data_IF_883972406480
#
_entry.id   IF_883972406480
#
_cell.length_a   1.000
_cell.length_b   1.000
_cell.length_c   1.000
_cell.angle_alpha   90.00
_cell.angle_beta   90.00
_cell.angle_gamma   90.00
#
_symmetry.space_group_name_H-M   'P 1'
#
loop_
_entity.id
_entity.type
_entity.pdbx_description
1 polymer ?
#
# COMPACT_ATOMS: atom_id res chain seq x y z
N UNK A 1 18.18 20.32 -0.73
CA UNK A 1 18.93 20.37 0.23
C UNK A 1 18.35 20.01 1.53
N UNK A 2 18.74 18.86 2.60
CA UNK A 2 18.29 18.54 3.87
C UNK A 2 18.64 19.42 4.84
N UNK A 3 17.83 19.89 5.81
CA UNK A 3 18.28 20.61 6.91
C UNK A 3 19.95 20.19 7.45
N UNK A 4 19.65 18.92 8.08
CA UNK A 4 20.67 18.17 8.53
C UNK A 4 21.87 17.15 7.45
N UNK A 5 22.93 17.86 6.88
CA UNK A 5 24.12 17.00 6.54
C UNK A 5 24.17 15.96 6.42
N UNK A 6 24.52 15.46 7.82
CA UNK A 6 24.36 13.87 8.18
C UNK A 6 23.26 13.23 7.54
N UNK A 7 22.17 13.38 6.87
CA UNK A 7 20.85 13.16 6.63
C UNK A 7 21.06 13.17 4.71
N UNK A 8 21.85 13.88 4.49
CA UNK A 8 22.27 13.70 2.71
C UNK A 8 23.09 12.77 2.98
N UNK A 9 24.30 12.94 3.76
CA UNK A 9 25.28 11.92 3.46
C UNK A 9 24.91 10.68 3.66
N UNK A 10 23.76 10.06 4.46
CA UNK A 10 23.27 8.74 4.90
C UNK A 10 21.93 8.55 3.55
N UNK A 11 21.61 9.40 2.46
CA UNK A 11 20.56 9.14 2.04
C UNK A 11 21.85 9.06 0.04
N UNK A 12 22.39 9.14 0.57
CA UNK A 12 23.73 9.08 -0.39
C UNK A 12 24.62 7.73 -0.56
N UNK A 13 24.47 7.48 1.08
CA UNK A 13 25.06 5.94 1.14
C UNK A 13 24.47 4.59 0.32
N UNK A 14 22.86 5.07 0.60
CA UNK A 14 21.59 4.16 0.56
C UNK A 14 21.61 3.94 -1.27
N UNK A 15 21.84 5.36 -2.00
CA UNK A 15 21.67 5.64 -3.18
C UNK A 15 22.15 4.34 -4.05
N UNK A 16 21.09 3.59 -5.01
CA UNK A 16 21.32 2.47 -5.46
C UNK A 16 21.00 1.30 -5.20
N UNK A 17 21.14 1.01 -3.27
CA UNK A 17 20.13 0.10 -3.06
C UNK A 17 18.67 0.28 -2.71
N UNK A 18 17.85 1.31 -3.34
CA UNK A 18 16.76 1.91 -2.75
C UNK A 18 16.05 2.18 -3.79
N UNK A 19 14.91 2.68 -3.89
CA UNK A 19 14.14 3.49 -5.14
C UNK A 19 14.25 4.88 -4.06
N UNK A 20 14.07 5.72 -5.38
CA UNK A 20 14.68 7.25 -4.80
C UNK A 20 13.41 7.73 -3.89
N UNK A 21 11.71 7.24 -4.01
CA UNK A 21 11.06 7.31 -3.43
C UNK A 21 11.01 6.67 -1.90
N UNK A 22 11.91 5.86 -1.73
CA UNK A 22 12.70 5.22 -0.54
C UNK A 22 13.30 6.26 0.06
N UNK A 23 14.28 6.88 -0.54
CA UNK A 23 15.39 7.71 -0.01
C UNK A 23 14.37 9.20 0.30
N UNK A 24 13.97 9.80 -0.54
CA UNK A 24 13.04 10.75 0.11
C UNK A 24 12.20 10.81 1.12
N UNK A 25 11.17 9.20 1.03
CA UNK A 25 10.77 9.01 2.36
C UNK A 25 11.18 8.89 4.03
N UNK A 26 12.89 8.55 3.86
CA UNK A 26 13.81 7.99 4.48
C UNK A 26 14.53 9.83 5.42
N UNK A 27 14.67 10.87 4.54
CA UNK A 27 15.14 12.22 4.44
C UNK A 27 14.16 12.61 5.65
N UNK A 28 12.44 12.88 5.00
CA UNK A 28 11.40 13.51 5.87
C UNK A 28 10.90 12.63 6.83
N UNK A 29 11.51 11.36 7.27
CA UNK A 29 10.96 10.66 9.14
C UNK A 29 12.00 11.40 9.25
N UNK A 30 13.16 11.07 8.91
CA UNK A 30 15.08 11.43 9.50
C UNK A 30 14.60 13.01 10.17
N UNK A 31 14.30 13.82 9.10
CA UNK A 31 14.41 15.25 9.38
C UNK A 31 13.53 15.53 10.40
N UNK A 32 12.32 15.12 10.08
CA UNK A 32 11.02 15.37 11.67
C UNK A 32 11.44 14.53 13.00
N UNK A 33 12.04 13.10 13.12
CA UNK A 33 12.50 12.54 14.06
C UNK A 33 13.70 13.70 14.88
N UNK A 34 14.78 14.03 14.03
CA UNK A 34 15.97 14.70 14.67
C UNK A 34 15.42 16.09 14.55
N UNK A 35 14.93 17.01 14.37
CA UNK A 35 14.10 18.23 14.51
C UNK A 35 12.87 18.10 16.03
N UNK A 36 12.65 16.75 16.20
CA UNK A 36 11.99 16.02 17.80
C UNK A 36 12.62 16.26 18.64
N UNK A 37 13.82 15.70 18.46
CA UNK A 37 15.27 15.03 19.20
C UNK A 37 15.75 16.36 19.73
N UNK A 38 15.88 17.45 18.82
CA UNK A 38 16.28 18.86 19.49
C UNK A 38 15.85 19.03 20.80
N UNK A 39 14.07 19.11 21.31
CA UNK A 39 13.27 19.56 21.92
C UNK A 39 14.15 18.63 23.02
N UNK A 40 14.98 17.50 22.94
CA UNK A 40 15.59 16.40 24.08
C UNK A 40 17.09 16.86 24.39
N UNK A 41 17.61 18.04 23.81
CA UNK A 41 18.64 18.39 23.68
C UNK A 41 19.65 17.74 22.87
N UNK A 42 19.48 16.88 22.12
CA UNK A 42 20.31 16.79 20.83
C UNK A 42 20.51 18.14 19.67
N UNK A 43 21.64 17.89 19.46
CA UNK A 43 22.12 18.83 18.45
C UNK A 43 22.73 18.23 17.04
N UNK A 44 22.95 18.25 16.01
CA UNK A 44 23.01 17.43 14.52
C UNK A 44 23.90 18.44 13.95
N UNK A 45 25.04 17.63 14.32
CA UNK A 45 25.98 18.15 13.44
C UNK A 45 26.78 17.37 11.94
N UNK A 46 27.60 17.24 10.95
CA UNK A 46 27.79 16.89 10.08
C UNK A 46 28.75 15.85 10.27
N UNK A 47 29.38 14.82 11.69
CA UNK A 47 29.47 13.75 12.55
C UNK A 47 29.50 13.57 13.41
N UNK A 48 28.44 14.25 13.87
CA UNK A 48 28.47 14.01 15.53
C UNK A 48 26.79 14.24 15.77
N UNK A 49 26.28 13.76 16.61
CA UNK A 49 25.01 13.90 17.29
C UNK A 49 25.25 14.21 18.69
N UNK A 50 25.89 15.59 19.35
CA UNK A 50 25.90 15.93 20.35
C UNK A 50 24.46 15.55 21.40
N UNK A 51 24.53 15.70 22.21
CA UNK A 51 23.73 15.08 23.61
C UNK A 51 22.45 13.96 22.91
N UNK A 52 22.59 13.43 22.09
CA UNK A 52 22.10 12.04 22.22
C UNK A 52 23.03 10.95 23.01
N UNK A 53 21.87 10.58 23.71
CA UNK A 53 22.66 8.69 24.42
C UNK A 53 21.13 7.94 24.45
N UNK A 54 21.63 7.04 25.27
CA UNK A 54 20.48 5.38 25.00
C UNK A 54 19.13 5.87 25.97
N UNK A 55 19.84 6.71 26.81
CA UNK A 55 18.77 7.77 28.35
C UNK A 55 17.90 8.96 27.20
N UNK A 56 18.32 9.23 26.12
CA UNK A 56 17.73 10.38 25.87
C UNK A 56 16.84 10.06 24.43
N UNK A 57 17.42 8.82 23.84
CA UNK A 57 16.61 8.13 22.89
C UNK A 57 14.90 7.46 23.40
N UNK A 58 15.64 6.79 24.49
CA UNK A 58 14.65 5.99 25.78
C UNK A 58 13.09 7.07 26.01
N UNK A 59 14.02 8.13 26.54
CA UNK A 59 12.85 9.43 27.27
C UNK A 59 12.45 9.70 26.04
N UNK A 60 12.99 10.00 24.56
CA UNK A 60 12.39 10.67 23.49
C UNK A 60 11.11 9.70 23.14
N UNK A 61 11.68 8.22 22.43
CA UNK A 61 11.16 7.21 22.13
C UNK A 61 9.68 7.12 22.94
N UNK A 62 9.32 7.41 24.47
CA UNK A 62 8.23 7.37 25.34
C UNK A 62 7.84 8.49 25.63
N UNK A 63 7.93 9.43 24.52
CA UNK A 63 7.45 10.81 24.66
C UNK A 63 6.76 9.93 22.94
N UNK A 64 7.55 10.13 21.92
CA UNK A 64 6.36 9.73 20.72
C UNK A 64 5.46 8.68 20.51
N UNK A 65 5.48 7.62 21.72
CA UNK A 65 4.43 6.65 21.81
C UNK A 65 3.22 7.58 21.80
N UNK A 66 3.55 8.20 22.88
CA UNK A 66 2.32 8.77 23.54
C UNK A 66 1.07 9.42 22.40
N UNK A 67 1.55 9.92 21.67
CA UNK A 67 0.78 10.51 20.36
C UNK A 67 0.45 9.99 19.03
N UNK A 68 1.54 8.63 18.97
CA UNK A 68 1.87 8.38 17.43
C UNK A 68 1.22 6.65 17.69
N UNK A 69 0.12 6.26 16.80
CA UNK A 69 0.21 4.99 16.75
C UNK A 69 1.22 4.10 16.49
N UNK A 70 0.65 2.96 16.70
CA UNK A 70 2.29 1.71 16.54
C UNK A 70 2.63 1.98 15.71
N UNK A 71 1.64 2.01 14.22
CA UNK A 71 2.11 1.53 12.35
C UNK A 71 3.73 2.88 12.55
N UNK A 72 3.11 4.34 13.04
CA UNK A 72 3.79 5.51 13.03
C UNK A 72 4.94 5.09 13.74
N UNK A 73 5.02 4.52 15.30
CA UNK A 73 6.09 4.36 15.97
C UNK A 73 7.36 3.34 14.92
N UNK A 74 6.34 2.09 14.56
CA UNK A 74 7.38 1.58 13.34
C UNK A 74 7.96 1.89 12.19
N UNK A 75 7.13 2.80 11.52
CA UNK A 75 7.91 3.82 10.19
C UNK A 75 8.91 4.41 11.07
N UNK A 76 9.14 5.10 11.89
CA UNK A 76 9.81 5.63 12.55
C UNK A 76 11.39 5.10 13.05
N UNK A 77 11.00 3.95 13.99
CA UNK A 77 12.01 2.73 14.27
C UNK A 77 12.85 2.21 13.03
N UNK A 78 12.01 1.95 12.26
CA UNK A 78 12.55 1.09 10.57
C UNK A 78 13.44 2.33 10.05
N UNK A 79 13.56 3.57 9.99
CA UNK A 79 13.77 4.49 9.35
C UNK A 79 15.19 4.93 10.37
N UNK A 80 15.26 4.61 11.33
CA UNK A 80 16.12 5.36 12.39
C UNK A 80 16.94 4.71 13.04
N UNK A 81 16.81 3.10 13.31
CA UNK A 81 17.57 2.29 13.12
C UNK A 81 18.95 2.23 12.18
N UNK A 82 18.50 1.74 11.08
CA UNK A 82 19.71 1.67 9.92
C UNK A 82 20.40 3.36 9.57
N UNK A 83 19.87 4.06 9.87
CA UNK A 83 20.64 5.63 9.75
C UNK A 83 21.51 5.84 11.16
N UNK A 84 21.16 5.23 12.11
CA UNK A 84 22.04 5.40 14.04
C UNK A 84 23.02 4.57 13.58
N UNK A 85 23.12 3.57 13.12
CA UNK A 85 23.75 2.18 12.71
C UNK A 85 24.74 2.60 11.73
N UNK A 86 24.41 3.01 10.36
CA UNK A 86 25.55 3.66 9.34
C UNK A 86 26.13 4.69 10.02
N UNK A 87 25.84 5.82 10.97
CA UNK A 87 26.17 6.80 11.30
C UNK A 87 27.82 6.66 12.35
N UNK A 88 27.42 5.54 13.61
CA UNK A 88 28.05 4.93 14.04
C UNK A 88 29.48 4.14 13.32
N UNK A 89 29.03 3.27 12.16
CA UNK A 89 29.95 2.51 11.31
C UNK A 89 30.75 3.46 10.86
N UNK A 90 30.13 5.14 10.80
CA UNK A 90 30.92 5.97 9.53
C UNK A 90 32.03 7.20 10.62
N UNK A 91 31.43 7.15 12.26
CA UNK A 91 32.31 8.26 12.75
C UNK A 91 31.90 7.41 14.25
N UNK A 92 32.64 6.24 14.69
CA UNK A 92 32.25 5.18 15.23
C UNK A 92 33.27 6.31 17.25
N UNK A 93 33.93 6.96 16.98
CA UNK A 93 34.08 7.81 18.07
C UNK A 93 33.47 8.72 18.30
N UNK A 94 32.51 9.78 17.02
CA UNK A 94 31.59 10.85 17.38
C UNK A 94 30.03 10.44 18.23
N UNK A 95 29.91 9.03 17.50
CA UNK A 95 28.72 8.50 17.59
C UNK A 95 28.58 7.04 18.38
N UNK A 96 27.96 7.18 19.70
CA UNK A 96 27.98 5.63 20.20
C UNK A 96 27.04 4.06 19.50
N UNK A 97 27.35 3.37 19.68
CA UNK A 97 26.45 2.44 18.93
C UNK A 97 25.05 2.62 19.82
N UNK A 98 23.98 2.52 19.62
CA UNK A 98 22.70 2.84 19.79
C UNK A 98 21.95 0.79 20.18
N UNK A 99 22.69 0.26 19.01
CA UNK A 99 21.64 -1.21 18.59
C UNK A 99 21.22 -1.99 19.62
N UNK A 100 21.91 -1.91 21.36
CA UNK A 100 21.25 -2.30 22.02
C UNK A 100 19.64 -1.80 22.97
N UNK A 101 19.65 -0.33 22.75
CA UNK A 101 18.34 0.42 22.64
C UNK A 101 17.29 0.56 21.45
N UNK A 102 17.84 0.33 20.55
CA UNK A 102 17.28 0.28 19.16
C UNK A 102 16.53 -0.99 19.28
N UNK A 103 17.00 -2.04 19.74
CA UNK A 103 16.72 -3.61 19.77
C UNK A 103 14.91 -3.64 20.58
N UNK A 104 14.87 -2.75 21.78
CA UNK A 104 14.26 -2.62 23.27
C UNK A 104 12.95 -2.04 22.72
N UNK A 105 13.34 -0.76 21.54
CA UNK A 105 12.27 -0.06 21.06
C UNK A 105 11.65 -0.97 19.73
N UNK A 106 11.59 -2.28 19.54
CA UNK A 106 11.01 -3.01 18.59
C UNK A 106 8.98 -3.05 19.07
N UNK A 107 8.30 -2.54 18.61
CA UNK A 107 6.90 -2.27 18.46
C UNK A 107 6.47 -4.17 19.29
N UNK A 108 5.99 -4.31 19.71
CA UNK A 108 5.24 -6.01 20.19
C UNK A 108 4.98 -6.19 18.59
N UNK A 109 4.74 -7.95 18.04
CA UNK A 109 4.39 -8.24 17.26
C UNK A 109 2.99 -8.36 17.09
N UNK A 110 2.28 -7.99 16.36
CA UNK A 110 0.74 -7.59 16.07
C UNK A 110 0.58 -8.84 16.52
N UNK A 111 1.12 -10.01 15.75
CA UNK A 111 0.42 -11.61 15.23
C UNK A 111 0.86 -12.10 17.34
N UNK A 112 1.73 -11.55 17.97
CA UNK A 112 1.29 -11.42 19.46
C UNK A 112 0.17 -11.33 20.31
N UNK A 113 0.37 -10.12 20.15
CA UNK A 113 -1.16 -9.60 20.93
C UNK A 113 -2.00 -10.29 20.75
N UNK A 114 -2.93 -9.88 22.14
CA UNK A 114 -4.46 -10.83 22.33
C UNK A 114 -5.58 -10.52 21.15
N UNK A 115 -6.05 -11.11 21.05
CA UNK A 115 -6.81 -10.82 19.71
C UNK A 115 -7.45 -9.40 20.06
N UNK A 116 -8.11 -9.11 21.41
CA UNK A 116 -8.98 -8.02 21.43
C UNK A 116 -7.94 -6.74 21.54
N UNK A 117 -6.76 -6.48 21.56
CA UNK A 117 -5.76 -5.80 21.05
C UNK A 117 -5.38 -5.52 19.73
N UNK A 118 -5.09 -6.52 18.98
CA UNK A 118 -5.00 -6.39 17.67
C UNK A 118 -5.83 -5.72 17.12
N UNK A 119 -5.32 -4.73 15.84
CA UNK A 119 -6.12 -4.04 15.24
C UNK A 119 -6.76 -5.26 14.24
N UNK A 120 -8.37 -4.67 14.60
CA UNK A 120 -9.42 -5.33 13.70
C UNK A 120 -9.44 -4.93 12.50
N UNK A 121 -9.16 -6.02 11.84
CA UNK A 121 -9.11 -5.86 10.13
C UNK A 121 -10.37 -5.06 9.68
N UNK A 122 -10.48 -3.88 8.74
CA UNK A 122 -10.94 -3.04 8.52
C UNK A 122 -11.48 -3.50 7.12
N UNK A 123 -12.21 -4.89 7.04
CA UNK A 123 -13.12 -5.26 6.02
C UNK A 123 -14.44 -4.48 5.50
N UNK A 124 -14.43 -4.08 4.26
CA UNK A 124 -15.46 -4.06 3.75
C UNK A 124 -16.71 -5.18 3.75
N UNK A 125 -17.73 -4.90 4.56
CA UNK A 125 -18.95 -5.91 4.39
C UNK A 125 -19.47 -5.93 2.95
N UNK A 126 -20.04 -7.07 2.47
CA UNK A 126 -20.48 -7.13 1.10
C UNK A 126 -21.91 -6.37 0.57
N UNK A 127 -22.66 -6.12 1.78
CA UNK A 127 -23.72 -4.51 1.91
C UNK A 127 -22.69 -3.43 1.43
N UNK A 128 -21.91 -3.27 1.61
CA UNK A 128 -20.67 -1.72 1.79
C UNK A 128 -20.39 -2.08 0.16
N UNK A 129 -20.10 -3.10 -0.23
CA UNK A 129 -19.42 -3.30 -1.83
C UNK A 129 -20.80 -3.05 -2.48
N UNK A 130 -21.60 -3.70 -2.42
CA UNK A 130 -22.85 -3.55 -3.11
C UNK A 130 -23.18 -2.00 -3.24
N UNK A 131 -23.36 -1.59 -1.80
CA UNK A 131 -23.39 0.27 -2.22
C UNK A 131 -22.32 1.14 -3.12
N UNK A 132 -20.88 0.55 -2.87
CA UNK A 132 -20.05 0.97 -3.76
C UNK A 132 -19.95 1.17 -5.11
N UNK A 133 -20.35 -0.31 -5.38
CA UNK A 133 -20.96 -0.43 -6.71
C UNK A 133 -22.53 0.12 -7.22
N UNK A 134 -23.40 0.28 -6.54
CA UNK A 134 -24.28 0.73 -6.70
C UNK A 134 -24.39 1.82 -8.20
N UNK A 135 -24.95 1.50 -9.37
CA UNK A 135 -25.24 2.18 -10.30
C UNK A 135 -26.69 3.18 -9.73
N UNK A 136 -27.08 4.27 -9.56
CA UNK A 136 -28.10 5.44 -9.30
C UNK A 136 -28.92 5.38 -10.47
N UNK A 137 -30.66 4.98 -9.75
CA UNK A 137 -31.59 5.14 -10.76
C UNK A 137 -32.68 6.25 -10.23
N UNK A 138 -32.83 6.87 -11.46
CA UNK A 138 -32.62 7.00 -12.85
C UNK A 138 -31.03 7.57 -13.09
N UNK A 139 -30.24 6.63 -13.84
CA UNK A 139 -28.89 7.26 -13.96
C UNK A 139 -28.57 8.53 -14.50
N UNK A 140 -28.80 9.24 -13.56
CA UNK A 140 -27.24 10.62 -13.99
C UNK A 140 -26.15 10.39 -13.40
N UNK A 141 -25.06 9.09 -14.08
CA UNK A 141 -23.82 8.84 -14.22
C UNK A 141 -23.05 9.08 -15.01
N UNK A 142 -22.59 10.26 -13.84
CA UNK A 142 -21.56 10.91 -14.74
C UNK A 142 -20.30 10.07 -14.96
N UNK A 143 -19.22 10.35 -16.42
CA UNK A 143 -17.63 9.69 -16.27
C UNK A 143 -16.87 9.40 -15.29
N UNK A 144 -17.34 10.31 -14.09
CA UNK A 144 -16.53 9.88 -13.45
C UNK A 144 -16.63 9.17 -12.67
N UNK A 145 -18.17 9.48 -12.23
CA UNK A 145 -18.63 7.87 -11.31
C UNK A 145 -18.54 6.65 -12.10
N UNK A 146 -18.91 6.39 -12.73
CA UNK A 146 -18.86 5.35 -13.89
C UNK A 146 -16.80 4.82 -13.92
N UNK A 147 -15.93 5.66 -13.58
CA UNK A 147 -14.90 5.64 -13.90
C UNK A 147 -14.35 4.96 -12.30
N UNK A 148 -15.03 5.70 -11.37
CA UNK A 148 -14.88 5.35 -9.79
C UNK A 148 -15.20 3.86 -9.60
N UNK A 149 -16.49 3.32 -9.91
CA UNK A 149 -16.93 2.22 -10.20
C UNK A 149 -15.97 1.16 -11.16
N UNK A 150 -15.36 1.31 -11.89
CA UNK A 150 -15.24 0.74 -12.88
C UNK A 150 -13.52 0.32 -11.80
N UNK A 151 -13.25 1.43 -11.22
CA UNK A 151 -11.94 1.50 -10.05
C UNK A 151 -11.97 0.35 -8.76
N UNK A 152 -13.20 0.30 -8.47
CA UNK A 152 -13.66 -0.44 -7.06
C UNK A 152 -13.72 -1.68 -7.68
N UNK A 153 -14.62 -2.16 -8.92
CA UNK A 153 -14.76 -3.28 -9.56
C UNK A 153 -13.33 -4.07 -9.86
N UNK A 154 -12.57 -3.29 -10.32
CA UNK A 154 -11.27 -3.55 -10.75
C UNK A 154 -9.83 -4.26 -9.57
N UNK A 155 -10.44 -3.02 -8.75
CA UNK A 155 -9.45 -3.56 -7.31
C UNK A 155 -9.99 -5.11 -6.48
N UNK A 156 -11.43 -5.15 -6.28
CA UNK A 156 -12.36 -6.40 -5.84
C UNK A 156 -11.88 -7.45 -6.95
N UNK A 157 -11.58 -7.54 -7.86
CA UNK A 157 -11.74 -8.27 -9.03
C UNK A 157 -10.20 -9.30 -8.86
N UNK A 158 -9.08 -7.99 -9.06
CA UNK A 158 -7.61 -8.53 -9.67
C UNK A 158 -6.69 -8.38 -7.78
N UNK A 159 -7.32 -7.45 -6.94
CA UNK A 159 -6.56 -7.00 -5.57
C UNK A 159 -4.96 -6.53 -5.84
N UNK A 160 -5.38 -5.62 -7.21
CA UNK A 160 -4.20 -5.04 -7.51
C UNK A 160 -3.57 -3.51 -6.50
N UNK A 161 -2.38 -3.59 -6.54
CA UNK A 161 -1.76 -2.22 -5.65
C UNK A 161 -2.24 -1.01 -6.57
N UNK A 162 -2.55 0.24 -5.92
CA UNK A 162 -3.03 1.57 -7.00
C UNK A 162 -2.16 1.61 -7.62
N UNK A 163 -0.95 1.69 -7.77
CA UNK A 163 -0.03 1.93 -8.45
C UNK A 163 0.14 1.02 -10.01
N UNK A 164 0.29 -0.45 -9.49
CA UNK A 164 -0.16 -1.65 -10.96
C UNK A 164 -1.35 -1.39 -11.45
N UNK A 165 -2.37 -0.95 -10.80
CA UNK A 165 -3.75 -0.42 -11.47
C UNK A 165 -3.86 0.74 -11.99
N UNK A 166 -3.32 2.18 -11.49
CA UNK A 166 -3.02 3.20 -12.17
C UNK A 166 -2.07 3.46 -13.64
N UNK A 167 -1.14 1.86 -13.90
CA UNK A 167 -0.47 1.89 -15.18
C UNK A 167 -0.80 0.90 -16.17
N UNK A 168 -2.37 0.31 -15.78
CA UNK A 168 -3.33 -0.22 -16.89
C UNK A 168 -3.42 0.59 -18.09
N UNK A 169 -2.84 0.40 -19.22
CA UNK A 169 -3.37 0.78 -20.51
C UNK A 169 -5.29 0.04 -20.84
N UNK A 170 -5.66 0.57 -21.87
CA UNK A 170 -6.86 -0.14 -22.20
C UNK A 170 -6.85 -1.48 -22.81
N UNK A 171 -5.36 -1.42 -23.48
CA UNK A 171 -4.79 -2.91 -24.22
C UNK A 171 -4.33 -4.10 -23.44
N UNK A 172 -4.12 -3.69 -21.98
CA UNK A 172 -3.98 -4.59 -20.76
C UNK A 172 -4.98 -5.48 -20.65
N UNK A 173 -6.35 -5.19 -20.87
CA UNK A 173 -7.47 -5.54 -20.38
C UNK A 173 -7.77 -6.76 -21.18
N UNK A 174 -7.28 -7.88 -21.32
CA UNK A 174 -7.34 -8.98 -22.22
C UNK A 174 -8.78 -9.84 -22.04
N UNK A 175 -10.12 -9.77 -22.39
CA UNK A 175 -11.26 -10.08 -22.45
C UNK A 175 -11.59 -12.02 -22.17
N UNK A 176 -10.68 -12.01 -23.35
CA UNK A 176 -10.66 -13.62 -23.65
C UNK A 176 -10.28 -14.43 -23.35
N UNK A 177 -9.27 -13.55 -22.38
CA UNK A 177 -8.58 -14.62 -21.54
C UNK A 177 -8.62 -14.48 -19.99
N UNK A 178 -9.65 -13.37 -19.47
CA UNK A 178 -10.30 -13.05 -18.38
C UNK A 178 -8.64 -12.72 -17.32
N UNK A 179 -8.00 -11.69 -17.94
CA UNK A 179 -6.99 -11.21 -17.22
C UNK A 179 -6.26 -9.82 -17.83
N UNK A 180 -5.37 -10.03 -16.72
CA UNK A 180 -4.90 -8.92 -17.21
C UNK A 180 -3.29 -8.43 -17.13
N UNK A 181 -2.72 -7.76 -17.81
CA UNK A 181 -1.13 -7.56 -17.52
C UNK A 181 -0.53 -6.53 -17.20
N UNK A 182 0.22 -6.71 -16.27
CA UNK A 182 0.92 -5.86 -14.89
C UNK A 182 2.21 -5.81 -14.97
N UNK A 183 2.87 -4.47 -15.06
CA UNK A 183 4.09 -4.74 -14.47
C UNK A 183 4.48 -4.43 -12.48
N UNK A 184 4.89 -5.60 -12.23
CA UNK A 184 5.15 -5.03 -10.57
C UNK A 184 6.30 -4.65 -10.18
N UNK A 185 6.12 -4.00 -9.06
CA UNK A 185 7.24 -3.85 -8.29
C UNK A 185 8.78 -4.56 -8.57
N UNK A 186 9.53 -4.05 -8.71
CA UNK A 186 10.99 -4.76 -9.46
C UNK A 186 10.70 -5.24 -11.23
N UNK A 187 10.21 -4.72 -11.53
CA UNK A 187 9.99 -4.36 -13.34
C UNK A 187 9.57 -5.82 -13.91
N UNK A 188 9.44 -7.00 -13.00
CA UNK A 188 8.81 -8.13 -13.61
C UNK A 188 7.21 -7.99 -14.10
N UNK A 189 7.12 -8.43 -15.43
CA UNK A 189 5.57 -8.62 -16.00
C UNK A 189 4.71 -9.65 -15.35
N UNK A 190 3.71 -9.45 -15.27
CA UNK A 190 2.91 -11.05 -14.63
C UNK A 190 1.26 -10.78 -15.41
N UNK A 191 0.57 -12.00 -15.78
CA UNK A 191 -0.44 -12.11 -15.67
C UNK A 191 -1.58 -11.93 -14.38
N UNK A 192 -1.98 -11.24 -14.60
CA UNK A 192 -3.81 -11.35 -13.28
C UNK A 192 -5.21 -11.73 -13.66
N UNK A 193 -5.14 -12.92 -12.94
CA UNK A 193 -7.11 -13.26 -13.18
C UNK A 193 -7.52 -12.31 -12.59
N UNK A 194 -8.75 -11.83 -13.64
CA UNK A 194 -10.05 -10.76 -13.18
C UNK A 194 -11.04 -11.41 -13.27
N UNK A 195 -12.19 -10.82 -12.36
CA UNK A 195 -13.26 -11.62 -11.98
C UNK A 195 -14.13 -11.33 -12.76
N UNK A 196 -14.88 -11.72 -13.69
CA UNK A 196 -15.72 -11.29 -14.82
C UNK A 196 -16.01 -10.49 -14.43
N UNK A 197 -17.43 -10.07 -13.14
CA UNK A 197 -18.26 -9.18 -12.78
C UNK A 197 -17.88 -7.86 -12.92
N UNK A 198 -16.37 -7.74 -13.17
CA UNK A 198 -16.19 -6.53 -13.25
C UNK A 198 -15.79 -5.66 -14.85
N UNK A 199 -15.86 -6.56 -15.36
CA UNK A 199 -16.02 -6.28 -17.15
C UNK A 199 -17.30 -4.95 -17.48
N UNK A 200 -18.77 -5.26 -16.78
CA UNK A 200 -19.44 -4.69 -17.40
C UNK A 200 -19.01 -2.99 -16.79
N UNK A 201 -18.89 -2.96 -15.50
CA UNK A 201 -18.03 -1.58 -15.08
C UNK A 201 -16.98 -0.94 -16.18
N UNK A 202 -16.02 -1.91 -15.93
CA UNK A 202 -15.13 -1.65 -17.28
C UNK A 202 -15.62 -0.71 -18.23
N UNK A 203 -16.62 -1.83 -19.13
CA UNK A 203 -16.88 -1.46 -20.58
C UNK A 203 -18.29 -0.13 -20.43
N UNK A 204 -19.15 0.11 -19.34
CA UNK A 204 -19.79 1.21 -18.82
C UNK A 204 -18.74 2.75 -18.73
N UNK A 205 -17.46 2.41 -17.91
CA UNK A 205 -16.80 3.52 -18.18
C UNK A 205 -15.86 3.79 -19.33
N UNK A 206 -15.91 2.56 -20.31
CA UNK A 206 -14.72 2.93 -21.51
C UNK A 206 -15.68 3.54 -22.56
N UNK A 207 -17.00 3.13 -22.33
CA UNK A 207 -18.49 3.69 -23.41
C UNK A 207 -18.38 5.16 -23.34
N UNK A 208 -17.77 5.88 -21.95
CA UNK A 208 -17.68 7.04 -21.85
C UNK A 208 -16.96 8.27 -22.53
N UNK A 209 -15.49 6.97 -23.20
CA UNK A 209 -14.56 7.64 -23.73
C UNK A 209 -14.14 7.64 -25.67
N UNK A 210 -13.62 8.63 -25.83
CA UNK A 210 -13.27 8.92 -27.04
C UNK A 210 -12.27 7.34 -27.85
N UNK A 211 -11.25 7.76 -26.59
CA UNK A 211 -9.93 7.22 -26.89
C UNK A 211 -9.98 5.24 -26.14
N UNK A 212 -11.32 5.17 -26.27
CA UNK A 212 -11.40 3.76 -25.90
C UNK A 212 -10.73 2.60 -26.27
N UNK A 213 -10.73 2.85 -27.87
CA UNK A 213 -10.39 1.47 -28.86
C UNK A 213 -9.06 1.89 -29.36
N UNK A 214 -8.49 3.23 -28.49
CA UNK A 214 -6.35 3.12 -28.67
C UNK A 214 -6.21 1.86 -27.14
N UNK A 215 -5.61 1.05 -27.71
CA UNK A 215 -4.71 -0.12 -26.79
C UNK A 215 -3.66 0.73 -25.78
N UNK A 216 -3.22 1.61 -26.43
CA UNK A 216 -2.05 2.35 -25.60
C UNK A 216 -2.80 3.55 -24.47
N UNK A 217 -3.69 3.29 -24.88
CA UNK A 217 -4.25 4.77 -23.95
C UNK A 217 -4.22 4.62 -22.71
N UNK A 218 -3.84 5.51 -21.40
CA UNK A 218 -3.91 4.64 -20.06
C UNK A 218 -5.88 4.58 -19.86
N UNK A 219 -5.71 3.26 -19.11
CA UNK A 219 -7.35 2.68 -18.41
C UNK A 219 -8.15 3.75 -17.83
N UNK A 220 -7.25 4.51 -16.82
CA UNK A 220 -7.95 5.28 -15.98
C UNK A 220 -7.36 6.28 -16.12
N UNK A 221 -8.14 7.49 -16.66
CA UNK A 221 -7.95 8.69 -16.41
C UNK A 221 -8.77 9.68 -15.67
N UNK A 222 -7.78 10.55 -15.40
CA UNK A 222 -8.15 12.01 -14.85
C UNK A 222 -9.14 13.11 -15.67
N UNK A 223 -10.08 13.93 -14.87
CA UNK A 223 -10.76 14.89 -15.54
C UNK A 223 -10.59 15.23 -17.06
N UNK A 224 -8.79 15.48 -16.93
CA UNK A 224 -8.20 16.29 -17.98
C UNK A 224 -7.38 15.31 -19.14
N UNK A 225 -7.84 13.53 -19.49
CA UNK A 225 -7.60 13.15 -20.24
C UNK A 225 -6.08 12.40 -19.85
N UNK A 226 -5.57 13.08 -18.30
CA UNK A 226 -4.03 12.46 -18.00
C UNK A 226 -4.30 11.01 -17.39
N UNK A 227 -3.76 9.85 -17.55
CA UNK A 227 -3.81 8.88 -16.51
C UNK A 227 -3.50 9.25 -14.87
N UNK A 228 -4.58 8.38 -13.83
CA UNK A 228 -4.57 8.40 -12.93
C UNK A 228 -3.59 8.09 -11.88
N UNK A 229 -2.70 9.29 -10.92
CA UNK A 229 -2.03 8.53 -10.35
C UNK A 229 -2.34 8.04 -9.27
N UNK A 230 -1.94 7.16 -8.31
CA UNK A 230 -2.30 6.75 -7.00
C UNK A 230 -3.03 7.42 -5.94
N UNK A 231 -2.37 8.57 -5.80
CA UNK A 231 -2.77 10.34 -5.07
C UNK A 231 -4.45 10.43 -5.15
N UNK A 232 -4.61 10.62 -6.86
CA UNK A 232 -5.44 10.94 -7.13
C UNK A 232 -6.41 9.79 -7.25
N UNK A 233 -6.43 8.93 -7.42
CA UNK A 233 -7.35 7.96 -7.18
C UNK A 233 -7.78 7.69 -5.42
N UNK A 234 -6.75 7.54 -4.60
CA UNK A 234 -6.94 8.00 -3.45
C UNK A 234 -8.14 8.79 -3.01
N UNK A 235 -7.97 9.86 -3.63
CA UNK A 235 -8.78 11.07 -2.77
C UNK A 235 -10.38 10.87 -3.66
N UNK A 236 -9.88 10.19 -4.78
CA UNK A 236 -11.07 10.21 -5.22
C UNK A 236 -12.78 8.57 -4.52
N UNK A 237 -11.96 7.74 -4.35
CA UNK A 237 -12.49 6.70 -3.82
C UNK A 237 -12.28 7.38 -2.20
N UNK A 238 -12.15 8.30 -0.98
CA UNK A 238 -12.24 8.24 -0.35
C UNK A 238 -13.32 9.00 0.26
N UNK A 239 -14.12 9.74 -0.61
CA UNK A 239 -15.19 10.87 -0.58
C UNK A 239 -16.45 9.56 -0.79
N UNK A 240 -16.49 8.75 -1.70
CA UNK A 240 -17.14 7.92 -2.09
C UNK A 240 -17.50 6.82 -0.32
N UNK A 241 -15.97 6.11 -0.54
CA UNK A 241 -16.25 4.97 1.11
C UNK A 241 -16.21 5.60 2.13
N UNK A 242 -16.14 7.35 2.31
CA UNK A 242 -16.95 7.71 3.70
C UNK A 242 -17.93 7.97 3.56
N UNK A 243 -18.85 7.80 2.50
CA UNK A 243 -20.69 8.00 2.07
C UNK A 243 -21.02 6.36 2.59
N UNK A 244 -19.90 5.65 2.68
CA UNK A 244 -20.54 4.12 3.04
C UNK A 244 -20.57 3.55 4.25
N UNK A 245 -19.25 4.01 4.88
CA UNK A 245 -18.77 3.36 5.92
C UNK A 245 -18.73 4.28 7.18
N UNK A 246 -18.75 5.30 6.92
CA UNK A 246 -18.74 6.29 7.52
C UNK A 246 -17.15 7.14 8.10
N UNK A 247 -17.28 8.11 8.67
CA UNK A 247 -15.79 9.01 9.22
C UNK A 247 -14.96 7.90 10.27
N UNK A 248 -15.38 7.45 10.84
CA UNK A 248 -14.42 6.38 11.89
C UNK A 248 -13.67 5.47 11.54
N UNK A 249 -14.46 4.67 10.79
CA UNK A 249 -13.53 3.90 9.21
C UNK A 249 -12.51 4.41 8.90
N UNK A 250 -11.21 3.88 8.99
CA UNK A 250 -10.25 3.63 7.98
C UNK A 250 -10.66 3.40 6.80
N UNK A 251 -10.46 4.08 5.63
CA UNK A 251 -10.49 3.94 3.68
C UNK A 251 -9.40 4.04 3.47
N UNK A 252 -9.73 3.69 2.29
CA UNK A 252 -8.42 3.61 1.47
C UNK A 252 -8.18 2.43 0.09
N UNK A 253 -6.91 2.88 -0.87
CA UNK A 253 -7.09 1.40 -1.92
C UNK A 253 -6.66 0.07 -1.75
N UNK A 254 -5.97 -0.18 -0.03
CA UNK A 254 -5.85 -1.40 0.19
C UNK A 254 -6.71 -1.91 0.86
N UNK A 255 -7.38 -1.23 1.66
CA UNK A 255 -8.72 -2.42 1.79
C UNK A 255 -9.33 -3.13 1.27
N UNK A 256 -10.12 -2.58 -0.11
CA UNK A 256 -10.26 -3.46 -1.68
C UNK A 256 -9.12 -4.51 -1.67
N UNK A 257 -8.04 -4.36 -1.31
CA UNK A 257 -7.26 -5.63 -1.68
C UNK A 257 -6.94 -6.47 -0.93
N UNK A 258 -7.10 -6.11 0.88
CA UNK A 258 -7.32 -6.97 1.80
C UNK A 258 -8.61 -7.29 1.71
N UNK A 259 -10.05 -6.81 0.99
CA UNK A 259 -11.34 -7.68 0.89
C UNK A 259 -11.08 -8.72 0.30
N UNK A 260 -10.46 -8.48 -1.02
CA UNK A 260 -10.38 -9.67 -2.25
C UNK A 260 -9.05 -10.87 -2.00
N UNK A 261 -8.39 -10.63 -1.27
CA UNK A 261 -7.22 -11.33 -0.21
C UNK A 261 -7.82 -12.81 0.62
N UNK A 262 -9.05 -11.78 1.80
CA UNK A 262 -9.33 -12.40 2.32
C UNK A 262 -10.74 -13.35 1.64
N UNK A 263 -11.40 -13.05 0.56
CA UNK A 263 -12.44 -13.71 -0.15
C UNK A 263 -11.84 -14.93 -0.97
N UNK A 264 -10.78 -14.41 -1.31
CA UNK A 264 -10.24 -15.72 -2.11
C UNK A 264 -9.50 -16.40 -1.31
N UNK A 265 -9.06 -16.42 -0.11
CA UNK A 265 -8.65 -17.18 0.78
C UNK A 265 -9.83 -18.17 1.07
N UNK A 266 -10.89 -17.82 1.61
CA UNK A 266 -12.02 -18.70 2.34
C UNK A 266 -12.86 -19.43 1.01
N UNK A 267 -12.21 -19.02 -0.50
CA UNK A 267 -12.89 -19.53 -1.70
C UNK A 267 -11.90 -21.09 -1.90
N UNK A 268 -10.65 -20.48 -2.12
CA UNK A 268 -9.55 -20.91 -2.72
C UNK A 268 -8.05 -21.59 -1.74
N UNK A 269 -8.01 -21.22 -0.19
CA UNK A 269 -7.18 -21.17 0.57
C UNK A 269 -5.76 -20.65 0.28
N UNK A 270 -5.37 -20.35 1.40
CA UNK A 270 -4.26 -18.99 1.58
C UNK A 270 -3.16 -19.23 0.20
N UNK A 271 -3.22 -20.86 -0.14
CA UNK A 271 -2.03 -20.72 -1.01
C UNK A 271 -2.38 -20.16 -2.13
N UNK A 272 -4.08 -20.24 -3.03
CA UNK A 272 -4.09 -19.19 -4.27
C UNK A 272 -4.20 -17.86 -4.03
N UNK A 273 -4.95 -17.36 -2.91
CA UNK A 273 -4.98 -16.01 -2.04
C UNK A 273 -3.34 -15.37 -1.95
N UNK A 274 -2.18 -16.15 -1.80
CA UNK A 274 -1.21 -15.59 -1.47
C UNK A 274 -0.31 -15.61 -3.12
N UNK A 275 -0.62 -16.44 -3.98
CA UNK A 275 -0.30 -16.23 -5.11
C UNK A 275 -1.04 -15.13 -6.37
N UNK A 276 -2.27 -15.15 -6.08
CA UNK A 276 -2.64 -14.04 -6.51
C UNK A 276 -2.51 -12.48 -5.71
N UNK A 277 -2.49 -12.66 -4.59
CA UNK A 277 -1.85 -11.20 -3.80
C UNK A 277 -0.48 -11.16 -4.05
N UNK A 278 0.42 -11.90 -4.70
CA UNK A 278 1.95 -11.71 -4.75
C UNK A 278 2.58 -11.44 -3.35
N UNK A 279 2.33 -11.85 -2.15
CA UNK A 279 3.00 -11.49 -0.97
C UNK A 279 4.51 -12.33 -1.34
N UNK A 280 5.15 -11.19 -1.05
CA UNK A 280 7.07 -12.03 -1.34
C UNK A 280 7.38 -12.18 0.38
N UNK A 281 6.47 -12.17 1.34
CA UNK A 281 7.11 -12.23 2.68
C UNK A 281 6.02 -13.43 3.33
N UNK A 282 6.51 -14.94 2.97
CA UNK A 282 6.81 -15.95 3.87
C UNK A 282 8.35 -16.89 3.42
N UNK A 283 8.65 -16.48 4.59
CA UNK A 283 9.47 -17.07 5.01
C UNK A 283 9.17 -18.38 5.16
N UNK A 284 9.79 -19.50 4.89
CA UNK A 284 9.62 -20.98 4.73
C UNK A 284 7.80 -21.62 4.95
N UNK A 285 7.59 -21.99 3.79
CA UNK A 285 7.07 -23.33 4.02
C UNK A 285 6.98 -23.60 2.04
N UNK A 286 7.32 -24.78 1.66
CA UNK A 286 6.61 -25.39 0.26
C UNK A 286 7.03 -24.86 -0.89
N UNK A 287 7.60 -25.22 -0.89
CA UNK A 287 8.48 -25.99 -3.18
C UNK A 287 7.32 -26.56 -3.77
N UNK A 288 6.61 -26.74 -3.75
CA UNK A 288 5.33 -27.70 -3.86
C UNK A 288 3.43 -26.96 -4.04
N UNK A 289 3.45 -25.86 -4.22
CA UNK A 289 1.99 -25.78 -4.48
C UNK A 289 1.83 -24.42 -4.85
N UNK A 290 1.78 -24.60 -6.27
CA UNK A 290 1.32 -23.26 -7.71
C UNK A 290 0.47 -23.62 -7.43
N UNK A 291 -0.97 -22.98 -7.26
CA UNK A 291 -2.25 -23.20 -7.95
C UNK A 291 -2.01 -22.79 -9.37
N UNK A 292 -3.06 -23.57 -10.07
CA UNK A 292 -3.46 -23.93 -11.77
C UNK A 292 -3.71 -22.79 -12.12
N UNK A 293 -4.05 -22.27 -13.43
CA UNK A 293 -4.57 -21.32 -13.87
C UNK A 293 -6.21 -21.31 -13.18
N UNK A 294 -6.77 -22.60 -13.84
CA UNK A 294 -8.01 -22.74 -13.35
C UNK A 294 -8.30 -22.37 -12.07
N UNK A 295 -7.63 -23.00 -11.11
CA UNK A 295 -7.40 -22.66 -9.54
C UNK A 295 -7.89 -21.00 -9.43
N UNK A 296 -6.83 -20.62 -9.81
CA UNK A 296 -6.57 -19.07 -9.97
C UNK A 296 -8.55 -18.25 -10.25
N UNK A 297 -8.55 -18.83 -11.56
CA UNK A 297 -9.61 -18.28 -11.92
C UNK A 297 -10.98 -18.54 -11.21
N UNK A 298 -10.89 -19.91 -11.23
CA UNK A 298 -11.93 -20.49 -9.93
C UNK A 298 -12.17 -19.45 -8.90
N UNK A 299 -10.77 -19.03 -8.27
CA UNK A 299 -11.04 -18.83 -6.91
C UNK A 299 -11.45 -16.74 -7.05
N UNK A 300 -10.97 -16.15 -7.87
CA UNK A 300 -11.77 -15.19 -7.81
C UNK A 300 -13.15 -14.56 -8.41
N UNK A 301 -13.52 -15.53 -9.08
CA UNK A 301 -15.08 -15.70 -9.81
C UNK A 301 -16.28 -16.55 -8.96
N UNK A 302 -15.41 -16.79 -7.88
CA UNK A 302 -16.33 -17.19 -6.59
C UNK A 302 -16.22 -16.44 -5.27
N UNK A 303 -15.56 -15.25 -5.05
CA UNK A 303 -16.15 -14.56 -4.22
C UNK A 303 -17.26 -14.57 -4.00
N UNK A 304 -17.91 -13.81 -3.13
CA UNK A 304 -19.05 -12.98 -2.79
C UNK A 304 -19.80 -12.53 -3.30
N UNK A 305 -18.95 -11.22 -3.57
CA UNK A 305 -19.43 -9.80 -4.53
C UNK A 305 -19.42 -10.64 -5.70
N UNK A 306 -18.72 -11.68 -6.25
CA UNK A 306 -18.10 -12.09 -7.92
C UNK A 306 -19.66 -12.92 -8.29
N UNK A 307 -20.02 -13.77 -7.77
CA UNK A 307 -21.12 -14.34 -7.17
C UNK A 307 -22.34 -13.22 -7.05
N UNK A 308 -22.45 -12.33 -6.46
CA UNK A 308 -23.28 -11.59 -6.24
C UNK A 308 -23.60 -10.48 -7.69
N UNK A 309 -22.63 -10.09 -8.26
CA UNK A 309 -22.80 -9.04 -9.48
C UNK A 309 -22.75 -9.77 -10.98
N UNK A 310 -22.04 -11.04 -10.98
CA UNK A 310 -21.76 -12.29 -11.73
C UNK A 310 -23.01 -12.68 -12.90
#
# INVERSE_FOLDING_TARGET
MCKYPMVDFYAESIEGNVTDRTIAHHIDVLERTLRQMEQFGVTVEEDALPGLSGAVLQRWMNFFKKDHKPSGVNNVVVTLNPFLRWAHTIYPDNIPDFSNVLHTMKLPDIDKLPEEERPKEKYYTDSEIQELLRIPTPCKDSPHKKRDRAVIALFLATGLRAAELCSLTVGDITRTHGSVYVRRKGGAWKTVDVAEFSYKYIDAYLATREDRDDASAPLFVTSRGCACSPNQLYKAMRTKQRKVVGDDRQVGNHVFRHKFVSDVEKVGGAAVARDLANHKSLVITNRYDHSTAEQRAAAVNNTSYARMFG
#
